data_IF_446054801207
#
_entry.id   IF_446054801207
#
_cell.length_a   1.000
_cell.length_b   1.000
_cell.length_c   1.000
_cell.angle_alpha   90.00
_cell.angle_beta   90.00
_cell.angle_gamma   90.00
#
_symmetry.space_group_name_H-M   'P 1'
#
loop_
_entity.id
_entity.type
_entity.pdbx_description
1 polymer ?
#
# COMPACT_ATOMS: atom_id res chain seq x y z
N UNK A 1 16.06 -5.98 22.32
CA UNK A 1 15.23 -5.68 21.55
C UNK A 1 14.41 -4.50 21.60
N UNK A 2 14.55 -3.48 21.06
CA UNK A 2 13.86 -2.16 21.32
C UNK A 2 12.66 -2.53 20.82
N UNK A 3 12.20 -2.97 19.88
CA UNK A 3 10.55 -3.21 19.09
C UNK A 3 10.83 -5.05 18.75
N UNK A 4 9.76 -5.20 18.45
CA UNK A 4 9.36 -6.59 18.15
C UNK A 4 10.05 -7.04 17.03
N UNK A 5 11.08 -7.63 16.32
CA UNK A 5 12.17 -7.58 15.29
C UNK A 5 13.04 -6.67 15.03
N UNK A 6 13.62 -5.80 15.90
CA UNK A 6 14.51 -4.97 15.81
C UNK A 6 15.38 -4.49 16.99
N UNK A 7 16.65 -4.69 17.21
CA UNK A 7 17.62 -5.55 18.27
C UNK A 7 17.88 -3.98 18.51
N UNK A 8 18.97 -4.07 19.75
CA UNK A 8 19.50 -2.76 20.24
C UNK A 8 20.99 -2.08 19.22
N UNK A 9 21.32 -3.21 19.09
CA UNK A 9 22.51 -3.29 18.21
C UNK A 9 22.27 -2.84 16.42
N UNK A 10 21.25 -2.40 16.23
CA UNK A 10 20.46 -2.22 15.06
C UNK A 10 20.11 -3.05 13.95
N UNK A 11 20.63 -5.01 14.56
CA UNK A 11 19.80 -5.82 14.00
C UNK A 11 18.42 -5.87 13.44
N UNK A 12 17.42 -6.56 12.69
CA UNK A 12 16.56 -6.76 11.87
C UNK A 12 16.19 -7.92 11.71
N UNK A 13 14.98 -8.23 12.59
CA UNK A 13 14.76 -9.29 12.02
C UNK A 13 12.84 -9.26 11.41
N UNK A 14 12.99 -8.91 10.10
CA UNK A 14 12.09 -8.58 9.01
C UNK A 14 10.77 -9.14 9.26
N UNK A 15 10.76 -10.55 9.28
CA UNK A 15 9.51 -11.46 9.84
C UNK A 15 9.26 -11.52 10.93
N UNK A 16 9.97 -11.09 12.30
CA UNK A 16 9.27 -10.65 13.35
C UNK A 16 8.17 -9.46 13.48
N UNK A 17 8.86 -8.04 12.94
CA UNK A 17 8.62 -7.15 12.66
C UNK A 17 7.17 -7.63 11.94
N UNK A 18 7.42 -7.95 10.73
CA UNK A 18 5.88 -7.92 10.07
C UNK A 18 4.64 -8.49 11.08
N UNK A 19 5.20 -9.75 11.84
CA UNK A 19 3.76 -10.02 12.77
C UNK A 19 3.61 -9.52 13.47
N UNK A 20 4.55 -9.05 14.16
CA UNK A 20 4.12 -8.15 15.78
C UNK A 20 3.33 -6.42 14.44
N UNK A 21 3.68 -6.30 13.44
CA UNK A 21 3.09 -4.75 12.37
C UNK A 21 1.52 -5.70 12.23
N UNK A 22 1.25 -7.14 11.35
CA UNK A 22 -0.23 -7.31 11.70
C UNK A 22 -1.04 -7.37 12.68
N UNK A 23 0.14 -8.16 13.47
CA UNK A 23 -1.22 -8.08 14.86
C UNK A 23 -1.50 -7.34 15.81
N UNK A 24 -0.99 -5.60 15.32
CA UNK A 24 -1.04 -4.14 15.54
C UNK A 24 -1.99 -3.88 14.93
N UNK A 25 -2.20 -4.53 13.89
CA UNK A 25 -3.38 -4.50 13.19
C UNK A 25 -4.66 -4.99 12.50
N UNK A 26 -4.75 -6.28 13.86
CA UNK A 26 -5.46 -7.69 13.54
C UNK A 26 -6.97 -6.78 14.41
N UNK A 27 -7.30 -5.78 15.00
CA UNK A 27 -8.59 -5.98 15.59
C UNK A 27 -8.59 -4.27 14.94
N UNK A 28 -7.73 -3.56 14.64
CA UNK A 28 -7.75 -2.24 14.90
C UNK A 28 -8.48 -1.34 13.48
N UNK A 29 -9.84 -0.26 13.39
CA UNK A 29 -9.49 0.50 12.19
C UNK A 29 -8.14 1.16 11.68
N UNK A 30 -8.27 1.40 10.96
CA UNK A 30 -6.69 2.08 10.30
C UNK A 30 -6.82 3.13 8.95
N UNK A 31 -6.71 4.00 8.94
CA UNK A 31 -6.47 4.67 7.42
C UNK A 31 -4.96 4.19 6.75
N UNK A 32 -4.73 3.64 5.67
CA UNK A 32 -3.68 3.37 4.88
C UNK A 32 -3.89 3.98 3.88
N UNK A 33 -2.60 5.15 3.38
CA UNK A 33 -2.27 5.35 2.43
C UNK A 33 -1.19 5.17 1.52
N UNK A 34 -0.54 4.41 0.48
CA UNK A 34 0.64 4.12 -0.19
C UNK A 34 0.68 5.14 -1.78
N UNK A 35 1.86 5.78 -1.84
CA UNK A 35 2.10 5.90 -3.09
C UNK A 35 3.15 5.51 -3.92
N UNK A 36 3.64 5.53 -5.11
CA UNK A 36 4.65 4.57 -5.81
C UNK A 36 4.61 5.80 -6.94
N UNK A 37 6.23 6.28 -7.02
CA UNK A 37 6.84 7.62 -7.85
C UNK A 37 7.60 6.81 -8.62
N UNK A 38 7.58 6.68 -9.98
CA UNK A 38 8.74 5.87 -10.70
C UNK A 38 9.00 7.08 -11.64
N UNK A 39 10.27 8.03 -12.07
CA UNK A 39 10.64 8.35 -13.01
C UNK A 39 11.64 7.84 -13.79
N UNK A 40 11.60 7.69 -15.03
CA UNK A 40 12.54 7.03 -15.83
C UNK A 40 13.19 8.18 -16.72
N UNK A 41 14.44 7.98 -16.98
CA UNK A 41 15.41 9.25 -17.53
C UNK A 41 16.01 8.19 -18.57
N UNK A 42 16.06 8.73 -19.87
CA UNK A 42 17.03 8.05 -20.99
C UNK A 42 17.61 9.24 -21.98
N UNK A 43 18.58 9.93 -21.69
CA UNK A 43 19.07 10.99 -22.68
C UNK A 43 18.68 11.93 -21.89
N UNK A 44 17.80 12.77 -23.06
CA UNK A 44 17.49 14.05 -22.37
C UNK A 44 15.70 13.78 -22.15
N UNK A 45 15.34 12.78 -22.10
CA UNK A 45 13.69 12.78 -22.37
C UNK A 45 13.64 11.85 -20.80
N UNK A 46 12.82 12.62 -20.00
CA UNK A 46 12.42 11.97 -18.54
C UNK A 46 10.68 12.44 -18.61
N UNK A 47 10.30 10.88 -18.45
CA UNK A 47 8.44 10.42 -17.79
C UNK A 47 8.85 10.20 -16.95
N UNK A 48 7.29 10.16 -16.32
CA UNK A 48 7.07 10.28 -14.51
C UNK A 48 6.00 9.41 -14.48
N UNK A 49 5.48 8.27 -13.51
CA UNK A 49 4.45 7.54 -13.47
C UNK A 49 4.34 7.59 -11.33
N UNK A 50 2.74 8.12 -11.52
CA UNK A 50 2.48 8.02 -10.02
C UNK A 50 1.46 6.92 -10.20
N UNK A 51 1.83 5.99 -8.71
CA UNK A 51 0.59 5.52 -8.00
C UNK A 51 0.16 5.08 -6.98
N UNK A 52 -1.14 4.80 -6.49
CA UNK A 52 -1.62 5.12 -4.89
C UNK A 52 -2.10 4.23 -4.63
N UNK A 53 -2.61 3.62 -3.59
CA UNK A 53 -3.68 2.93 -2.83
C UNK A 53 -3.90 3.91 -1.77
N UNK A 54 -5.62 4.11 -1.45
CA UNK A 54 -5.87 4.72 -0.18
C UNK A 54 -7.18 3.45 0.38
N UNK A 55 -6.78 2.62 1.71
CA UNK A 55 -7.45 2.24 2.58
C UNK A 55 -8.43 3.01 3.96
N UNK A 56 -9.73 3.24 3.58
CA UNK A 56 -9.98 3.62 4.93
C UNK A 56 -11.32 2.44 5.47
N UNK A 57 -10.44 1.38 6.79
CA UNK A 57 -10.77 0.63 7.37
C UNK A 57 -11.57 0.60 8.62
N UNK A 58 -12.98 0.35 8.54
CA UNK A 58 -13.10 1.17 9.87
C UNK A 58 -13.31 -0.97 10.61
N UNK A 59 -14.05 -2.06 9.30
CA UNK A 59 -14.16 -3.27 9.78
C UNK A 59 -14.21 -3.99 8.54
N UNK A 60 -14.53 -5.39 8.92
CA UNK A 60 -13.84 -6.50 7.26
C UNK A 60 -15.43 -6.15 6.59
N UNK A 61 -16.32 -5.65 6.72
CA UNK A 61 -17.82 -5.30 6.24
C UNK A 61 -18.22 -3.65 5.90
N UNK A 62 -17.35 -3.00 6.56
CA UNK A 62 -17.40 -1.46 6.22
C UNK A 62 -16.01 -0.81 6.61
N UNK A 63 -15.90 -0.50 4.75
CA UNK A 63 -14.41 -0.16 4.35
C UNK A 63 -14.72 0.97 3.14
N UNK A 64 -13.81 1.65 3.01
CA UNK A 64 -13.55 2.27 1.43
C UNK A 64 -11.83 1.88 0.86
N UNK A 65 -11.88 1.75 -0.34
CA UNK A 65 -10.73 1.67 -1.11
C UNK A 65 -10.52 2.22 -2.74
N UNK A 66 -9.12 3.12 -2.59
CA UNK A 66 -9.10 4.10 -3.66
C UNK A 66 -7.85 3.58 -4.33
N UNK A 67 -7.42 3.19 -5.75
CA UNK A 67 -6.23 3.10 -6.28
C UNK A 67 -6.96 3.38 -7.72
N UNK A 68 -5.21 4.07 -8.54
CA UNK A 68 -5.37 4.31 -10.08
C UNK A 68 -4.20 3.12 -10.20
N UNK A 69 -4.21 1.79 -9.43
CA UNK A 69 -2.97 0.95 -9.85
C UNK A 69 -3.72 -0.22 -9.99
N UNK A 70 -2.96 -1.28 -9.86
CA UNK A 70 -3.30 -2.89 -10.09
C UNK A 70 -4.02 -3.48 -8.86
N UNK A 71 -4.91 -3.66 -9.31
CA UNK A 71 -6.05 -5.12 -8.23
C UNK A 71 -6.23 -6.01 -8.61
N UNK A 72 -6.57 -7.02 -7.29
CA UNK A 72 -6.47 -7.87 -7.90
C UNK A 72 -8.19 -8.65 -7.79
N UNK A 73 -9.25 -7.87 -8.62
CA UNK A 73 -10.57 -7.99 -8.92
C UNK A 73 -10.92 -9.50 -9.39
N UNK A 74 -10.08 -9.85 -10.39
CA UNK A 74 -10.81 -11.02 -11.93
C UNK A 74 -9.90 -12.33 -11.11
N UNK A 75 -10.67 -13.13 -10.64
CA UNK A 75 -9.72 -14.27 -10.06
C UNK A 75 -9.05 -14.68 -10.06
N UNK A 76 -7.87 -13.78 -8.96
CA UNK A 76 -6.48 -13.59 -8.84
C UNK A 76 -5.72 -13.31 -10.38
N UNK A 77 -6.60 -12.72 -11.04
CA UNK A 77 -5.80 -12.37 -12.12
C UNK A 77 -5.67 -10.98 -11.84
N UNK A 78 -4.48 -9.27 -11.91
CA UNK A 78 -4.17 -8.21 -11.56
C UNK A 78 -4.47 -7.57 -13.01
N UNK A 79 -5.47 -6.81 -12.95
CA UNK A 79 -5.66 -5.87 -13.63
C UNK A 79 -5.75 -4.57 -13.65
N UNK A 80 -4.78 -3.58 -14.49
CA UNK A 80 -4.62 -2.09 -14.26
C UNK A 80 -6.14 -1.37 -14.13
N UNK A 81 -6.07 -0.58 -13.36
CA UNK A 81 -7.09 0.43 -13.74
C UNK A 81 -6.97 1.90 -13.20
N UNK A 82 -7.25 3.09 -14.52
CA UNK A 82 -6.75 4.26 -14.05
C UNK A 82 -7.80 4.74 -13.05
N UNK A 83 -8.31 4.33 -12.61
CA UNK A 83 -9.65 4.62 -11.36
C UNK A 83 -10.48 3.36 -11.33
N UNK A 84 -10.28 3.30 -9.94
CA UNK A 84 -10.70 1.78 -8.68
C UNK A 84 -11.09 2.17 -7.09
N UNK A 85 -12.74 2.24 -7.12
CA UNK A 85 -12.65 2.59 -5.78
C UNK A 85 -13.88 1.23 -5.35
N UNK A 86 -13.70 0.85 -3.95
CA UNK A 86 -14.65 0.22 -3.40
C UNK A 86 -15.34 0.88 -2.33
N UNK A 87 -16.24 0.72 -1.97
CA UNK A 87 -17.23 1.15 -1.11
C UNK A 87 -17.87 -0.13 -0.29
N UNK A 88 -18.10 -0.59 0.89
CA UNK A 88 -18.65 -1.69 1.57
C UNK A 88 -19.43 -0.95 2.31
N UNK A 89 -20.82 -1.42 2.58
CA UNK A 89 -21.18 -0.32 3.51
C UNK A 89 -22.07 -1.29 4.69
N UNK A 90 -21.14 -2.61 4.86
CA UNK A 90 -22.13 -3.52 6.18
C UNK A 90 -22.34 -4.92 5.35
N UNK A 91 -23.11 -4.62 4.60
CA UNK A 91 -24.11 -5.93 3.62
C UNK A 91 -23.27 -6.12 1.95
N UNK A 92 -23.00 -4.97 1.20
CA UNK A 92 -22.79 -4.73 -0.12
C UNK A 92 -21.20 -4.38 -0.27
N UNK A 93 -20.45 -4.73 -1.09
CA UNK A 93 -19.56 -3.74 -1.84
C UNK A 93 -19.86 -3.42 -3.08
N UNK A 94 -19.99 -2.10 -3.18
CA UNK A 94 -20.34 -1.69 -4.42
C UNK A 94 -18.75 -1.04 -5.16
N UNK A 95 -18.42 -1.13 -6.28
CA UNK A 95 -17.33 -0.94 -7.25
C UNK A 95 -17.44 -0.52 -8.01
N UNK A 96 -16.43 0.54 -8.46
CA UNK A 96 -16.74 1.79 -9.43
C UNK A 96 -15.41 1.66 -10.15
N UNK A 97 -15.11 1.20 -11.44
CA UNK A 97 -13.77 0.98 -12.20
C UNK A 97 -13.97 1.89 -13.26
N UNK A 98 -12.51 2.31 -14.26
CA UNK A 98 -12.39 3.11 -15.40
C UNK A 98 -11.35 2.28 -16.06
N UNK A 99 -11.92 1.52 -16.83
CA UNK A 99 -10.92 1.04 -17.75
C UNK A 99 -10.52 1.80 -18.98
N UNK A 100 -8.96 1.87 -19.28
CA UNK A 100 -8.26 2.37 -20.44
C UNK A 100 -9.74 1.69 -22.05
N UNK A 101 -9.53 0.72 -21.59
CA UNK A 101 -10.94 0.11 -22.61
C UNK A 101 -12.07 0.21 -22.96
N UNK A 102 -12.67 1.13 -21.70
CA UNK A 102 -14.13 1.61 -21.34
C UNK A 102 -14.11 2.85 -21.63
N UNK A 103 -15.22 3.40 -22.68
CA UNK A 103 -15.97 4.61 -22.82
C UNK A 103 -16.28 5.70 -21.24
N UNK A 104 -16.92 4.80 -20.10
CA UNK A 104 -17.24 5.13 -19.26
C UNK A 104 -17.30 4.33 -17.63
N UNK A 105 -17.40 4.83 -16.50
CA UNK A 105 -17.30 4.26 -15.43
C UNK A 105 -18.52 2.82 -15.49
N UNK A 106 -17.98 1.84 -14.89
CA UNK A 106 -18.12 0.76 -14.70
C UNK A 106 -18.54 0.38 -13.61
N UNK A 107 -20.11 -0.25 -13.02
CA UNK A 107 -20.20 -0.13 -11.71
C UNK A 107 -20.86 -1.81 -11.35
N UNK A 108 -20.47 -2.41 -9.95
CA UNK A 108 -20.72 -3.53 -10.08
C UNK A 108 -20.90 -3.97 -8.71
N UNK A 109 -21.19 -4.66 -7.67
CA UNK A 109 -21.67 -4.58 -6.61
C UNK A 109 -22.17 -6.67 -5.99
N UNK A 110 -20.53 -6.85 -5.04
CA UNK A 110 -20.79 -8.10 -4.63
C UNK A 110 -21.08 -8.18 -3.06
N UNK A 111 -21.13 -9.48 -2.40
CA UNK A 111 -21.53 -9.41 -1.20
C UNK A 111 -20.09 -9.07 -0.69
N UNK A 112 -20.52 -8.06 0.98
CA UNK A 112 -19.38 -8.49 1.99
C UNK A 112 -19.01 -9.78 2.20
N UNK A 113 -17.99 -10.18 2.23
CA UNK A 113 -17.01 -11.70 2.89
C UNK A 113 -16.52 -11.30 3.87
N UNK A 114 -16.29 -10.01 3.74
CA UNK A 114 -14.83 -10.03 5.80
C UNK A 114 -13.73 -9.93 4.86
N UNK A 115 -13.79 -8.89 3.62
CA UNK A 115 -12.04 -8.98 3.33
C UNK A 115 -11.19 -8.15 4.23
N UNK A 116 -10.53 -8.70 5.75
CA UNK A 116 -9.77 -8.13 6.42
C UNK A 116 -8.35 -8.15 5.55
N UNK A 117 -8.26 -9.52 4.74
CA UNK A 117 -6.64 -10.31 5.20
C UNK A 117 -6.17 -9.96 4.11
N UNK A 118 -6.69 -9.60 3.06
CA UNK A 118 -6.38 -8.35 1.73
C UNK A 118 -5.47 -7.26 2.32
N UNK A 119 -6.46 -6.37 2.91
CA UNK A 119 -5.65 -5.36 3.29
C UNK A 119 -4.44 -5.25 4.25
N UNK A 120 -5.16 -6.27 5.63
CA UNK A 120 -3.46 -6.39 6.15
C UNK A 120 -1.97 -6.63 5.17
N UNK A 121 -2.82 -7.68 4.82
CA UNK A 121 -1.35 -8.47 3.53
C UNK A 121 -0.79 -6.69 2.64
N UNK A 122 -2.00 -6.07 2.22
CA UNK A 122 -0.76 -5.14 1.47
C UNK A 122 -0.47 -4.54 1.66
N UNK A 123 -0.52 -3.92 3.76
CA UNK A 123 0.39 -2.98 4.62
C UNK A 123 1.47 -3.65 4.68
N UNK A 124 1.21 -5.06 5.33
CA UNK A 124 2.83 -5.93 5.64
C UNK A 124 3.38 -6.15 4.27
N UNK A 125 3.14 -6.16 3.31
CA UNK A 125 3.84 -6.45 1.92
C UNK A 125 5.03 -5.13 1.77
N UNK A 126 4.64 -4.09 2.17
CA UNK A 126 5.65 -3.14 2.03
C UNK A 126 6.97 -3.33 2.63
N UNK A 127 6.67 -3.64 4.40
CA UNK A 127 7.42 -3.92 5.07
C UNK A 127 8.56 -4.96 4.87
N UNK A 128 7.69 -6.07 4.23
CA UNK A 128 8.59 -7.25 3.64
C UNK A 128 9.19 -6.83 2.33
N UNK A 129 8.89 -6.16 1.72
CA UNK A 129 9.19 -5.06 0.42
C UNK A 129 10.88 -4.47 0.48
N UNK A 130 10.66 -3.36 1.28
CA UNK A 130 11.48 -2.60 2.11
C UNK A 130 12.44 -2.30 2.94
N UNK A 131 11.84 -3.32 4.46
CA UNK A 131 12.65 -3.13 5.50
C UNK A 131 13.85 -4.54 5.57
N UNK A 132 13.63 -5.88 4.95
CA UNK A 132 14.53 -6.69 4.71
C UNK A 132 15.85 -5.97 4.10
N UNK A 133 16.91 -5.33 5.38
CA UNK A 133 18.28 -4.74 5.52
C UNK A 133 19.14 -5.18 6.09
N UNK A 134 20.09 -4.68 6.01
CA UNK A 134 21.92 -5.35 6.30
C UNK A 134 21.33 -4.90 7.94
N UNK A 135 21.36 -3.93 8.49
CA UNK A 135 21.18 -3.00 10.04
C UNK A 135 20.12 -1.74 9.90
N UNK A 136 20.06 -1.29 10.78
CA UNK A 136 19.25 0.14 10.74
C UNK A 136 19.75 0.13 11.84
N UNK A 137 19.97 1.96 12.11
CA UNK A 137 20.06 3.16 12.70
C UNK A 137 18.55 3.22 13.33
N UNK A 138 18.73 3.23 14.59
CA UNK A 138 17.70 3.42 15.58
C UNK A 138 17.76 5.40 16.47
N UNK A 139 16.96 6.02 16.03
CA UNK A 139 16.17 6.87 17.29
C UNK A 139 14.91 6.71 17.57
N UNK A 140 15.61 7.03 18.59
CA UNK A 140 13.97 7.06 19.92
C UNK A 140 13.23 8.41 19.62
N UNK A 141 12.24 8.65 19.09
CA UNK A 141 11.03 9.47 19.19
C UNK A 141 10.24 9.45 20.51
N UNK A 142 10.21 10.81 21.25
CA UNK A 142 9.07 11.12 22.09
C UNK A 142 7.78 11.71 21.19
N UNK A 143 6.97 10.70 21.47
CA UNK A 143 5.57 11.39 21.32
C UNK A 143 4.33 11.33 22.49
N UNK A 144 3.44 12.30 21.92
CA UNK A 144 2.39 12.32 22.87
C UNK A 144 1.37 11.10 23.36
N UNK A 145 1.32 9.87 22.29
CA UNK A 145 0.98 8.99 22.12
C UNK A 145 1.93 7.59 22.29
N UNK A 146 3.19 7.77 23.54
CA UNK A 146 4.19 7.07 23.74
C UNK A 146 5.36 6.78 22.28
N UNK A 147 6.18 6.42 23.00
CA UNK A 147 7.75 5.98 22.32
C UNK A 147 7.28 5.36 21.21
N UNK A 148 7.94 6.16 20.22
CA UNK A 148 8.25 5.93 18.94
C UNK A 148 9.58 5.57 18.18
N UNK A 149 10.49 4.87 17.46
CA UNK A 149 11.26 4.37 16.95
C UNK A 149 11.42 4.69 15.00
N UNK A 150 12.11 5.32 14.91
CA UNK A 150 12.64 6.12 13.27
C UNK A 150 13.75 4.71 13.42
N UNK A 151 13.68 4.08 12.53
CA UNK A 151 14.66 3.06 11.48
C UNK A 151 15.23 3.73 10.19
N UNK A 152 16.29 3.97 10.07
CA UNK A 152 17.33 4.56 9.08
C UNK A 152 17.86 3.59 8.25
N UNK A 153 18.06 3.37 7.04
CA UNK A 153 19.50 2.36 6.57
C UNK A 153 19.84 3.00 5.12
N UNK A 154 20.81 2.37 4.83
CA UNK A 154 21.24 3.10 3.52
C UNK A 154 21.79 1.58 2.54
N UNK A 155 21.24 0.41 2.98
CA UNK A 155 21.75 -0.86 2.97
C UNK A 155 20.69 -1.84 2.59
N UNK A 156 20.84 -1.66 1.45
CA UNK A 156 19.68 -2.81 0.66
C UNK A 156 20.13 -4.19 1.30
N UNK A 157 19.26 -4.89 1.55
CA UNK A 157 19.30 -6.43 1.33
C UNK A 157 20.35 -7.12 0.55
N UNK A 158 21.13 -8.56 0.47
CA UNK A 158 21.33 -9.20 -0.38
C UNK A 158 20.75 -9.60 -1.31
N UNK A 159 19.27 -9.70 -1.36
CA UNK A 159 19.06 -9.72 -2.84
C UNK A 159 18.26 -8.92 -3.62
N UNK A 160 18.02 -7.64 -2.76
CA UNK A 160 17.76 -5.83 -3.02
C UNK A 160 19.44 -5.46 -4.18
N UNK A 161 20.38 -5.89 -3.22
CA UNK A 161 21.51 -5.31 -3.75
C UNK A 161 22.42 -5.00 -5.51
N UNK A 162 21.80 -6.17 -5.55
CA UNK A 162 22.13 -6.38 -7.30
C UNK A 162 21.39 -5.25 -8.24
N UNK A 163 20.11 -5.23 -7.93
CA UNK A 163 19.14 -4.41 -9.08
C UNK A 163 19.12 -2.84 -8.38
N UNK A 164 19.65 -2.60 -7.27
CA UNK A 164 19.15 -1.10 -6.38
C UNK A 164 20.49 -0.32 -6.47
N UNK A 165 20.62 0.78 -6.93
CA UNK A 165 21.41 1.90 -6.27
C UNK A 165 20.84 2.93 -5.40
N UNK A 166 21.80 3.98 -4.57
CA UNK A 166 21.46 4.52 -3.66
C UNK A 166 20.40 5.00 -2.63
N UNK A 167 20.29 3.53 -2.67
CA UNK A 167 18.99 3.04 -1.28
C UNK A 167 19.15 3.63 -0.24
N UNK A 168 17.74 3.95 -0.01
CA UNK A 168 17.63 4.75 1.57
C UNK A 168 16.42 4.40 1.83
N UNK A 169 16.35 3.76 3.29
CA UNK A 169 14.94 3.87 3.55
C UNK A 169 14.74 4.15 5.15
N UNK A 170 13.25 4.55 5.13
CA UNK A 170 12.99 5.26 6.70
C UNK A 170 11.94 4.34 7.32
N UNK A 171 11.78 4.16 8.24
CA UNK A 171 10.47 3.80 8.79
C UNK A 171 10.41 4.43 9.97
N UNK A 172 9.36 4.51 10.17
CA UNK A 172 8.99 4.80 12.07
C UNK A 172 7.37 3.68 12.52
N UNK A 173 8.43 2.93 13.97
CA UNK A 173 7.47 2.18 14.36
C UNK A 173 7.21 2.34 15.86
N UNK A 174 6.14 1.70 16.51
CA UNK A 174 5.46 1.73 17.59
C UNK A 174 6.06 1.05 17.99
N UNK A 175 6.32 1.12 19.76
CA UNK A 175 6.52 0.15 20.87
C UNK A 175 6.16 -1.18 20.12
N UNK A 176 5.11 -1.56 20.49
CA UNK A 176 4.26 -2.85 19.72
C UNK A 176 4.53 -3.06 18.65
N UNK A 177 5.52 -2.73 17.81
CA UNK A 177 5.47 -3.02 15.70
C UNK A 177 5.10 -2.63 14.93
N UNK A 178 3.54 -1.73 15.47
CA UNK A 178 3.47 -0.59 14.37
C UNK A 178 4.05 -0.09 13.47
N UNK A 179 4.21 -0.30 12.01
CA UNK A 179 4.91 0.56 11.11
C UNK A 179 4.13 1.86 10.57
N UNK A 180 4.11 2.91 11.12
CA UNK A 180 3.37 4.30 10.94
C UNK A 180 3.74 4.47 9.67
N UNK A 181 5.37 5.02 8.93
CA UNK A 181 5.23 5.15 8.08
C UNK A 181 6.50 4.88 7.79
N UNK A 182 6.79 4.76 6.38
CA UNK A 182 7.56 4.17 5.90
C UNK A 182 7.46 4.90 3.99
N UNK A 183 9.22 5.06 4.27
CA UNK A 183 9.98 5.83 2.92
C UNK A 183 10.73 5.23 2.77
N UNK A 184 11.13 4.40 1.34
CA UNK A 184 11.95 3.95 0.68
C UNK A 184 12.64 4.61 -0.54
N UNK A 185 13.08 5.11 -1.57
CA UNK A 185 14.15 5.50 -2.17
C UNK A 185 15.11 4.66 -2.62
N UNK A 186 14.94 4.83 -3.92
CA UNK A 186 15.97 3.67 -4.87
C UNK A 186 15.97 4.19 -6.53
N UNK A 187 17.33 3.78 -6.74
CA UNK A 187 17.27 3.70 -8.71
C UNK A 187 17.60 2.71 -9.11
N UNK A 188 17.31 2.33 -10.27
CA UNK A 188 17.25 0.92 -10.82
C UNK A 188 17.81 1.11 -12.29
N UNK A 189 18.47 0.36 -13.00
CA UNK A 189 18.75 0.44 -13.85
C UNK A 189 18.47 -0.52 -15.16
N UNK A 190 17.71 -0.12 -16.38
CA UNK A 190 17.59 -0.97 -17.34
C UNK A 190 18.18 -0.73 -18.59
N UNK A 191 19.35 -1.85 -19.00
CA UNK A 191 19.43 -1.42 -20.57
C UNK A 191 18.93 -2.33 -21.72
N UNK A 192 19.04 -2.15 -23.32
CA UNK A 192 17.96 -1.64 -24.04
C UNK A 192 19.32 -2.14 -25.08
N UNK A 193 19.47 -2.31 -26.13
CA UNK A 193 19.86 -2.24 -27.46
C UNK A 193 20.52 -1.49 -27.55
N UNK A 194 20.21 0.05 -27.20
CA UNK A 194 20.73 1.22 -28.15
C UNK A 194 21.13 2.46 -26.75
N UNK A 195 20.17 2.15 -25.76
CA UNK A 195 20.74 2.99 -23.99
C UNK A 195 20.25 2.07 -23.70
N UNK A 196 20.85 3.05 -21.78
CA UNK A 196 20.49 2.45 -20.59
C UNK A 196 19.46 3.77 -19.72
N UNK A 197 18.70 3.10 -19.52
CA UNK A 197 17.54 3.48 -18.36
C UNK A 197 17.86 3.84 -17.44
N UNK A 198 17.85 4.46 -16.60
CA UNK A 198 17.69 4.76 -15.12
C UNK A 198 16.14 5.28 -14.40
N UNK A 199 16.04 4.61 -13.80
CA UNK A 199 14.56 4.35 -13.38
C UNK A 199 15.20 5.11 -11.54
N UNK A 200 14.62 6.42 -11.10
CA UNK A 200 14.46 6.93 -9.45
C UNK A 200 13.16 6.81 -8.92
N UNK A 201 13.05 5.44 -8.07
CA UNK A 201 11.77 4.67 -7.52
C UNK A 201 12.16 5.94 -6.00
N UNK A 202 10.73 6.23 -5.86
CA UNK A 202 9.88 6.82 -4.61
C UNK A 202 8.76 6.41 -3.70
N UNK A 203 8.79 5.27 -2.98
CA UNK A 203 7.60 4.50 -2.39
C UNK A 203 7.54 5.39 -1.04
N UNK A 204 5.97 5.09 -0.41
CA UNK A 204 5.70 5.92 1.05
C UNK A 204 4.54 5.59 1.26
N UNK A 205 4.52 4.96 2.50
CA UNK A 205 2.93 4.43 3.11
C UNK A 205 2.95 5.17 4.90
N UNK A 206 1.85 5.44 4.90
CA UNK A 206 1.61 6.03 6.34
C UNK A 206 0.07 5.28 7.00
N UNK A 207 0.42 4.81 8.05
CA UNK A 207 -1.09 3.76 8.59
C UNK A 207 -1.62 4.96 9.55
N UNK A 208 -2.22 5.66 9.44
CA UNK A 208 -3.08 6.88 10.23
C UNK A 208 -4.58 6.43 11.00
N UNK A 209 -4.98 7.07 12.09
CA UNK A 209 -6.33 6.91 12.47
C UNK A 209 -6.45 5.61 13.05
N UNK A 210 -5.70 5.22 13.83
CA UNK A 210 -5.96 3.52 14.32
C UNK A 210 -6.81 3.97 15.46
N UNK A 211 -7.55 2.67 15.59
CA UNK A 211 -8.69 2.72 16.56
C UNK A 211 -10.19 3.70 16.66
N UNK A 212 -9.71 4.37 15.77
CA UNK A 212 -11.22 5.02 15.23
C UNK A 212 -11.36 5.60 14.02
N UNK A 213 -11.66 5.16 13.02
CA UNK A 213 -12.17 5.16 11.44
C UNK A 213 -13.99 4.88 11.28
N UNK A 214 -14.14 6.46 10.97
CA UNK A 214 -15.69 6.29 10.44
C UNK A 214 -15.21 6.55 8.59
N UNK A 215 -16.38 5.63 8.06
CA UNK A 215 -16.36 5.44 6.42
C UNK A 215 -17.58 5.76 5.84
N UNK A 216 -17.59 7.02 5.36
CA UNK A 216 -18.70 7.57 5.01
C UNK A 216 -18.96 7.00 3.51
N UNK A 217 -20.28 7.21 2.82
CA UNK A 217 -20.41 6.84 1.70
C UNK A 217 -20.04 7.58 0.24
N UNK A 218 -19.43 7.83 -0.45
CA UNK A 218 -18.60 8.23 -1.18
C UNK A 218 -19.67 8.27 -2.75
N UNK A 219 -19.54 10.25 -3.10
CA UNK A 219 -20.38 10.90 -3.78
C UNK A 219 -21.24 9.93 -5.03
N UNK A 220 -19.83 8.70 -5.73
CA UNK A 220 -20.61 8.08 -6.38
C UNK A 220 -21.79 6.93 -6.48
N UNK A 221 -21.73 6.41 -4.86
CA UNK A 221 -23.14 5.33 -4.59
C UNK A 221 -24.17 5.50 -5.28
N UNK A 222 -24.89 6.90 -5.16
CA UNK A 222 -25.85 6.80 -5.67
C UNK A 222 -26.25 6.02 -7.44
N UNK A 223 -25.19 6.94 -7.83
CA UNK A 223 -25.28 6.66 -9.20
C UNK A 223 -24.84 5.09 -8.99
N UNK A 224 -24.13 3.93 -8.42
CA UNK A 224 -23.58 2.84 -8.92
C UNK A 224 -24.93 2.01 -8.08
N UNK A 225 -25.87 2.38 -7.65
CA UNK A 225 -26.82 1.69 -6.49
C UNK A 225 -28.06 2.07 -7.82
N UNK A 226 -28.31 3.51 -8.36
CA UNK A 226 -29.23 3.65 -9.72
C UNK A 226 -28.74 2.65 -11.00
N UNK A 227 -27.63 2.38 -11.41
CA UNK A 227 -27.11 1.57 -12.65
C UNK A 227 -27.50 0.04 -12.06
N UNK A 228 -27.55 -0.67 -11.33
CA UNK A 228 -27.37 -1.68 -10.68
C UNK A 228 -29.14 -2.38 -10.47
N UNK A 229 -29.68 -1.20 -10.28
CA UNK A 229 -31.08 -1.73 -9.96
C UNK A 229 -31.51 -1.66 -11.21
N UNK A 230 -31.31 -0.71 -12.39
CA UNK A 230 -31.69 -1.52 -13.82
C UNK A 230 -31.29 -2.60 -14.78
N UNK A 231 -30.66 -3.76 -13.75
CA UNK A 231 -30.99 -4.86 -14.46
C UNK A 231 -28.99 -5.01 -14.98
N UNK A 232 -28.63 -3.82 -15.11
CA UNK A 232 -26.96 -4.66 -15.98
C UNK A 232 -25.99 -4.96 -14.77
N UNK A 233 -26.34 -6.23 -14.50
CA UNK A 233 -25.20 -7.07 -14.23
C UNK A 233 -24.54 -7.18 -15.49
N UNK A 234 -22.96 -7.16 -15.09
CA UNK A 234 -21.87 -7.70 -15.70
C UNK A 234 -22.04 -9.23 -16.13
N UNK A 235 -22.21 -9.44 -17.28
CA UNK A 235 -22.30 -10.85 -18.21
C UNK A 235 -20.59 -10.84 -17.94
N UNK A 236 -20.11 -12.02 -17.26
CA UNK A 236 -18.54 -11.93 -17.16
C UNK A 236 -18.41 -12.58 -19.24
N UNK A 237 -17.23 -12.00 -19.30
CA UNK A 237 -16.91 -12.72 -20.54
C UNK A 237 -16.33 -14.37 -20.56
#
# INVERSE_FOLDING_TARGET
>A
MVVPGVYADGDIETDLLVDAHREALRETSFVWTETENRTGRVANVTDSTTSYRTVRFANATRYYFDTNGRTDRYQGRRVYYPVYNEYADGEDVYVRALSTSWADYRYDRVTANGIRSRFVRSVTNSVKRYLPVGSVSIEQIESAAGSRYRLTSTVPSETLAPFVEDYRVSAVVTQRGLVRNLTATYTTERSTATDTITFTHRYSSTVSDVENVAVSPPAWLPAAQRHLANGTRLSSP
#
